data_IF_426080464696
#
_entry.id   IF_426080464696
#
_cell.length_a   1.000
_cell.length_b   1.000
_cell.length_c   1.000
_cell.angle_alpha   90.00
_cell.angle_beta   90.00
_cell.angle_gamma   90.00
#
_symmetry.space_group_name_H-M   'P 1'
#
loop_
_entity.id
_entity.type
_entity.pdbx_description
1 polymer ?
#
# COMPACT_ATOMS: atom_id res chain seq x y z
N UNK A 1 -44.44 -58.69 -19.70
CA UNK A 1 -44.25 -57.51 -20.43
C UNK A 1 -44.58 -56.13 -19.66
N UNK A 2 -46.05 -55.87 -18.87
CA UNK A 2 -46.37 -54.84 -18.18
C UNK A 2 -45.53 -54.92 -16.92
N UNK A 3 -45.15 -55.89 -16.16
CA UNK A 3 -44.35 -55.90 -14.81
C UNK A 3 -42.99 -55.64 -14.76
N UNK A 4 -42.12 -55.41 -16.00
CA UNK A 4 -41.19 -55.21 -16.80
C UNK A 4 -40.60 -53.57 -16.44
N UNK A 5 -41.85 -52.81 -16.79
CA UNK A 5 -42.03 -51.49 -17.22
C UNK A 5 -41.87 -50.74 -16.10
N UNK A 6 -43.21 -51.02 -14.56
CA UNK A 6 -43.11 -50.77 -13.67
C UNK A 6 -41.83 -51.06 -12.89
N UNK A 7 -41.11 -51.55 -12.86
CA UNK A 7 -39.94 -51.93 -11.99
C UNK A 7 -38.72 -50.63 -12.80
N UNK A 8 -38.94 -50.81 -13.80
CA UNK A 8 -37.89 -49.43 -14.03
C UNK A 8 -37.90 -48.58 -14.17
N UNK A 9 -39.50 -48.14 -14.12
CA UNK A 9 -40.01 -46.75 -13.57
C UNK A 9 -39.79 -46.62 -12.15
N UNK A 10 -40.02 -47.37 -11.54
CA UNK A 10 -39.74 -47.39 -9.76
C UNK A 10 -37.97 -46.76 -9.74
N UNK A 11 -37.23 -47.85 -10.46
CA UNK A 11 -35.60 -47.28 -10.06
C UNK A 11 -35.36 -46.19 -10.65
N UNK A 12 -35.58 -45.60 -11.72
CA UNK A 12 -35.91 -44.47 -12.17
C UNK A 12 -36.06 -43.21 -11.12
N UNK A 13 -37.42 -43.39 -10.40
CA UNK A 13 -37.57 -42.11 -9.71
C UNK A 13 -36.58 -42.73 -8.28
N UNK A 14 -36.18 -43.53 -8.02
CA UNK A 14 -34.99 -44.00 -6.67
C UNK A 14 -33.85 -43.03 -7.17
N UNK A 15 -33.48 -43.46 -8.16
CA UNK A 15 -32.22 -42.64 -8.68
C UNK A 15 -31.90 -41.38 -8.32
N UNK A 16 -33.45 -40.66 -9.39
CA UNK A 16 -33.67 -39.16 -9.38
C UNK A 16 -33.78 -38.37 -8.01
N UNK A 17 -34.22 -39.46 -6.70
CA UNK A 17 -34.26 -38.73 -5.47
C UNK A 17 -33.29 -38.63 -5.37
N UNK A 18 -32.44 -39.89 -4.86
CA UNK A 18 -30.99 -39.78 -4.51
C UNK A 18 -29.59 -38.94 -5.05
N UNK A 19 -29.92 -38.12 -6.00
CA UNK A 19 -28.99 -37.47 -6.95
C UNK A 19 -29.11 -36.19 -5.75
N UNK A 20 -30.63 -35.44 -5.36
CA UNK A 20 -31.14 -34.12 -4.93
C UNK A 20 -30.74 -33.87 -3.15
N UNK A 21 -29.83 -35.23 -2.77
CA UNK A 21 -30.10 -35.77 -1.25
C UNK A 21 -28.35 -35.09 -1.00
N UNK A 22 -27.81 -34.76 -1.64
CA UNK A 22 -25.71 -34.51 -1.54
C UNK A 22 -25.58 -33.32 -1.68
N UNK A 23 -26.61 -32.25 -1.63
CA UNK A 23 -25.71 -30.85 -0.90
C UNK A 23 -26.05 -30.44 0.00
N UNK A 24 -25.16 -30.82 1.28
CA UNK A 24 -24.89 -30.57 2.50
C UNK A 24 -25.21 -28.55 1.93
N UNK A 25 -26.28 -28.47 2.45
CA UNK A 25 -26.46 -27.19 2.81
C UNK A 25 -25.76 -26.92 4.36
N UNK A 26 -24.50 -26.54 3.94
CA UNK A 26 -23.77 -25.69 4.98
C UNK A 26 -24.47 -24.14 5.44
N UNK A 27 -25.35 -24.62 6.40
CA UNK A 27 -25.89 -23.65 7.02
C UNK A 27 -26.02 -22.20 6.96
N UNK A 28 -25.32 -21.35 5.50
CA UNK A 28 -24.90 -20.47 5.47
C UNK A 28 -25.60 -19.89 3.70
N UNK A 29 -26.49 -18.87 3.75
CA UNK A 29 -27.18 -18.69 3.08
C UNK A 29 -26.17 -18.51 1.18
N UNK A 30 -27.23 -17.96 0.37
CA UNK A 30 -26.12 -18.10 -0.54
C UNK A 30 -25.53 -16.70 -0.40
N UNK A 31 -24.08 -16.69 -1.34
CA UNK A 31 -22.92 -15.73 -1.30
C UNK A 31 -23.39 -14.59 -1.71
N UNK A 32 -23.22 -13.35 -1.22
CA UNK A 32 -23.92 -12.23 -1.51
C UNK A 32 -22.77 -11.15 -0.96
N UNK A 33 -21.89 -10.78 -1.33
CA UNK A 33 -20.55 -9.70 -0.62
C UNK A 33 -21.24 -8.51 -0.57
N UNK A 34 -21.58 -7.69 0.64
CA UNK A 34 -22.27 -6.21 0.40
C UNK A 34 -21.04 -5.63 -0.61
N UNK A 35 -21.18 -4.66 -1.88
CA UNK A 35 -20.56 -4.14 -2.77
C UNK A 35 -19.85 -2.77 -1.34
N UNK A 36 -18.42 -2.23 -1.78
CA UNK A 36 -17.95 -0.88 -0.98
C UNK A 36 -17.63 -0.25 -2.16
N UNK A 37 -18.02 1.05 -2.66
CA UNK A 37 -17.45 1.84 -3.31
C UNK A 37 -16.44 2.57 -2.88
N UNK A 38 -15.76 2.25 -3.69
CA UNK A 38 -14.21 3.04 -3.54
C UNK A 38 -14.77 4.81 -4.48
N UNK A 39 -14.04 5.84 -3.40
CA UNK A 39 -14.75 7.19 -4.03
C UNK A 39 -13.54 8.16 -4.31
N UNK A 40 -13.85 8.20 -5.59
CA UNK A 40 -12.72 9.31 -5.86
C UNK A 40 -12.65 10.58 -5.19
N UNK A 41 -11.74 11.25 -4.21
CA UNK A 41 -12.07 12.80 -4.02
C UNK A 41 -12.56 13.69 -5.19
N UNK A 42 -12.92 14.87 -4.96
CA UNK A 42 -13.59 15.80 -5.60
C UNK A 42 -12.43 16.40 -6.34
N UNK A 43 -12.23 16.97 -7.84
CA UNK A 43 -11.02 17.22 -8.12
C UNK A 43 -10.16 16.47 -8.01
N UNK A 44 -9.47 14.94 -7.72
CA UNK A 44 -9.03 14.56 -7.67
C UNK A 44 -8.64 13.55 -9.55
N UNK A 45 -7.58 13.29 -10.25
CA UNK A 45 -7.45 12.32 -11.44
C UNK A 45 -8.19 11.38 -10.79
N UNK A 46 -8.59 10.47 -12.40
CA UNK A 46 -9.36 9.11 -12.08
C UNK A 46 -7.79 8.32 -11.71
N UNK A 47 -7.65 7.25 -10.93
CA UNK A 47 -6.69 6.29 -11.17
C UNK A 47 -6.51 5.79 -12.25
N UNK A 48 -4.93 5.95 -12.54
CA UNK A 48 -4.37 5.14 -13.92
C UNK A 48 -4.85 3.96 -14.40
N UNK A 49 -4.92 2.95 -13.11
CA UNK A 49 -5.47 1.82 -13.33
C UNK A 49 -6.78 1.17 -12.34
N UNK A 50 -7.96 0.43 -12.49
CA UNK A 50 -8.64 0.37 -11.86
C UNK A 50 -8.28 -0.95 -11.32
N UNK A 51 -7.74 -1.30 -10.04
CA UNK A 51 -7.25 -2.26 -9.24
C UNK A 51 -8.27 -2.92 -8.35
N UNK A 52 -9.54 -2.39 -9.12
CA UNK A 52 -10.36 -3.30 -8.28
C UNK A 52 -11.16 -4.15 -9.50
N UNK A 53 -10.85 -3.88 -10.61
CA UNK A 53 -11.39 -4.39 -11.70
C UNK A 53 -11.83 -6.51 -11.68
N UNK A 54 -10.19 -6.83 -11.40
CA UNK A 54 -10.43 -8.50 -10.84
C UNK A 54 -10.92 -8.61 -9.71
N UNK A 55 -10.74 -7.77 -8.48
CA UNK A 55 -10.76 -7.57 -7.32
C UNK A 55 -11.87 -7.20 -6.35
N UNK A 56 -12.99 -7.09 -6.59
CA UNK A 56 -14.21 -6.30 -6.53
C UNK A 56 -14.63 -6.16 -5.10
N UNK A 57 -14.25 -4.80 -4.83
CA UNK A 57 -14.09 -4.20 -3.44
C UNK A 57 -15.52 -4.46 -2.91
N UNK A 58 -15.13 -5.44 -1.53
CA UNK A 58 -16.57 -5.64 -0.98
C UNK A 58 -16.41 -5.06 0.95
N UNK A 59 -17.35 -5.02 1.51
CA UNK A 59 -17.13 -4.66 2.81
C UNK A 59 -16.80 -6.10 3.84
N UNK A 60 -17.27 -7.44 2.86
CA UNK A 60 -16.10 -8.29 3.44
C UNK A 60 -14.75 -8.79 3.64
N UNK A 61 -14.28 -8.58 2.05
CA UNK A 61 -12.89 -8.70 1.43
C UNK A 61 -12.47 -6.99 2.22
N UNK A 62 -12.80 -6.23 2.70
CA UNK A 62 -11.69 -4.91 3.51
C UNK A 62 -11.98 -5.54 4.67
N UNK A 63 -12.94 -6.17 5.38
CA UNK A 63 -12.73 -6.52 6.58
C UNK A 63 -11.59 -7.38 6.69
N UNK A 64 -11.70 -8.79 6.16
CA UNK A 64 -10.40 -10.10 6.06
C UNK A 64 -9.41 -8.86 5.97
N UNK A 65 -9.65 -8.35 5.33
CA UNK A 65 -7.96 -7.95 4.46
C UNK A 65 -7.27 -6.65 5.27
N UNK A 66 -8.06 -6.34 6.16
CA UNK A 66 -7.69 -5.36 7.54
C UNK A 66 -7.25 -6.52 8.73
N UNK A 67 -8.18 -7.25 8.84
CA UNK A 67 -7.39 -7.73 9.97
C UNK A 67 -6.38 -8.89 9.89
N UNK A 68 -6.10 -9.39 8.55
CA UNK A 68 -4.97 -9.93 8.24
C UNK A 68 -3.86 -8.76 8.14
N UNK A 69 -3.85 -7.26 7.73
CA UNK A 69 -2.78 -6.34 8.33
C UNK A 69 -2.21 -6.12 9.43
N UNK A 70 -3.38 -6.71 10.22
CA UNK A 70 -3.27 -6.62 11.83
C UNK A 70 -2.51 -7.76 12.50
N UNK A 71 -2.47 -8.70 12.12
CA UNK A 71 -2.61 -9.35 12.61
C UNK A 71 -0.63 -10.36 12.83
N UNK A 72 -0.01 -10.49 13.56
CA UNK A 72 1.21 -10.67 14.12
C UNK A 72 1.19 -12.41 13.64
N UNK A 73 0.47 -13.21 13.63
CA UNK A 73 0.75 -14.69 13.28
C UNK A 73 1.03 -14.70 11.79
N UNK A 74 0.75 -13.67 10.69
CA UNK A 74 1.34 -14.11 9.58
C UNK A 74 3.16 -13.74 9.29
N UNK A 75 3.76 -13.25 10.42
CA UNK A 75 5.10 -13.46 10.57
C UNK A 75 5.76 -14.66 11.27
N UNK A 76 7.24 -15.34 10.85
CA UNK A 76 7.51 -16.38 11.51
C UNK A 76 7.75 -16.29 12.87
N UNK A 77 7.77 -15.33 13.90
CA UNK A 77 7.90 -15.26 15.03
C UNK A 77 6.11 -15.14 16.06
N UNK A 78 5.18 -14.63 14.92
CA UNK A 78 3.87 -14.36 15.60
C UNK A 78 3.35 -13.15 15.63
N UNK A 79 5.10 -12.52 16.16
CA UNK A 79 4.56 -10.98 16.70
C UNK A 79 4.59 -9.47 15.68
N UNK A 80 5.56 -9.85 14.60
CA UNK A 80 5.31 -8.50 13.43
C UNK A 80 3.83 -8.60 12.56
N UNK A 81 3.31 -7.62 12.34
CA UNK A 81 2.21 -7.76 11.56
C UNK A 81 2.54 -6.41 10.71
N UNK A 82 1.58 -6.50 9.50
CA UNK A 82 2.15 -5.27 8.58
C UNK A 82 1.61 -3.87 9.05
N UNK A 83 0.96 -3.89 10.13
CA UNK A 83 0.93 -2.68 10.43
C UNK A 83 1.90 -2.34 11.94
N UNK A 84 2.88 -3.58 12.35
CA UNK A 84 4.04 -2.99 13.10
C UNK A 84 4.71 -2.17 12.44
N UNK A 85 5.14 -2.05 10.84
CA UNK A 85 5.75 -1.29 10.23
C UNK A 85 5.07 -0.45 9.76
N UNK A 86 3.49 -0.31 9.16
CA UNK A 86 3.10 0.62 8.58
C UNK A 86 1.89 1.25 9.67
N UNK A 87 2.16 1.86 10.81
CA UNK A 87 1.23 2.55 11.42
C UNK A 87 -0.09 3.53 11.35
N UNK A 88 -0.96 3.09 11.53
CA UNK A 88 -1.82 4.15 11.15
C UNK A 88 -1.66 5.64 11.30
N UNK A 89 -1.30 5.95 12.63
CA UNK A 89 -1.39 7.46 12.80
C UNK A 89 0.17 8.02 12.64
N UNK A 90 1.02 7.40 11.62
CA UNK A 90 1.74 8.12 10.58
C UNK A 90 1.54 7.78 9.34
N UNK A 91 0.04 7.46 9.37
CA UNK A 91 -0.08 7.80 7.91
C UNK A 91 -0.06 6.66 7.32
N UNK A 92 -0.04 5.32 7.93
CA UNK A 92 0.13 3.94 7.50
C UNK A 92 1.98 3.81 6.95
N UNK A 93 2.95 4.27 7.41
CA UNK A 93 3.97 4.42 7.48
C UNK A 93 5.09 4.05 9.00
N UNK A 94 6.08 3.70 9.20
CA UNK A 94 7.17 3.47 9.66
C UNK A 94 6.87 5.18 11.03
N UNK A 95 7.09 5.16 12.09
CA UNK A 95 6.97 6.11 12.85
C UNK A 95 8.43 6.16 13.86
N UNK A 96 8.81 7.34 14.27
CA UNK A 96 10.20 7.62 15.09
C UNK A 96 11.60 6.46 14.77
N UNK A 97 11.37 5.46 13.52
CA UNK A 97 12.51 4.57 13.24
C UNK A 97 12.83 4.31 11.85
N UNK A 98 14.56 5.14 11.76
CA UNK A 98 14.72 4.91 10.06
C UNK A 98 14.24 4.09 9.59
N UNK A 99 14.50 2.45 10.45
CA UNK A 99 13.84 1.29 9.60
C UNK A 99 13.22 0.33 10.44
N UNK A 100 12.37 0.11 10.52
CA UNK A 100 11.25 -0.96 10.70
C UNK A 100 12.03 -2.27 11.35
N UNK A 101 11.47 -2.46 12.36
CA UNK A 101 11.86 -3.71 13.16
C UNK A 101 11.07 -5.20 12.52
N UNK A 102 12.11 -6.17 12.15
CA UNK A 102 11.38 -7.73 11.76
C UNK A 102 11.53 -8.38 12.68
N UNK A 103 11.53 -9.51 11.80
CA UNK A 103 11.43 -11.06 13.18
C UNK A 103 12.93 -11.25 13.45
N UNK A 104 13.02 -11.59 14.64
CA UNK A 104 14.30 -11.85 15.49
C UNK A 104 15.22 -10.88 15.25
N UNK A 105 14.54 -9.68 16.03
CA UNK A 105 15.48 -8.16 15.89
C UNK A 105 16.14 -7.65 14.93
N UNK A 106 15.66 -8.26 13.78
CA UNK A 106 16.34 -7.73 12.31
C UNK A 106 15.54 -6.37 11.70
N UNK A 107 16.24 -5.63 11.06
CA UNK A 107 15.77 -4.26 10.80
C UNK A 107 15.71 -4.26 9.12
N UNK A 108 14.69 -4.07 8.40
CA UNK A 108 14.23 -3.50 7.15
C UNK A 108 15.60 -2.99 6.41
N UNK A 109 15.65 -2.90 5.20
CA UNK A 109 17.03 -1.62 4.52
C UNK A 109 16.33 -0.78 3.96
N UNK A 110 15.31 -0.25 3.90
CA UNK A 110 14.27 0.92 3.33
C UNK A 110 13.34 1.53 4.47
N UNK A 111 13.49 2.58 5.01
CA UNK A 111 12.07 3.29 5.33
C UNK A 111 10.71 2.85 5.20
N UNK A 112 9.70 2.12 5.79
CA UNK A 112 8.32 1.90 5.22
C UNK A 112 7.54 3.20 4.70
N UNK A 113 7.35 3.25 3.59
CA UNK A 113 6.65 4.42 2.78
C UNK A 113 4.80 3.92 3.49
N UNK A 114 4.53 5.33 3.63
CA UNK A 114 2.92 5.60 3.48
C UNK A 114 2.22 4.72 2.24
N UNK A 115 1.13 4.01 3.31
CA UNK A 115 0.20 3.08 2.09
C UNK A 115 -1.01 3.93 2.18
N UNK A 116 -1.08 5.28 1.80
CA UNK A 116 -2.35 5.83 1.29
C UNK A 116 -2.14 5.97 -0.36
N UNK A 117 -3.52 6.41 -0.36
CA UNK A 117 -3.65 6.55 -2.09
C UNK A 117 -2.82 5.83 -2.91
N UNK A 118 -2.86 4.35 -2.62
CA UNK A 118 -1.85 3.59 -3.35
C UNK A 118 -2.69 3.03 -5.14
N UNK A 119 -4.32 3.15 -4.82
CA UNK A 119 -4.87 3.31 -5.94
C UNK A 119 -4.74 3.96 -7.14
N UNK A 120 -3.73 5.27 -6.95
CA UNK A 120 -3.44 6.28 -7.54
C UNK A 120 -2.01 5.74 -8.23
N UNK A 121 -1.20 5.16 -8.18
CA UNK A 121 0.33 4.09 -8.57
C UNK A 121 -0.14 2.90 -9.28
N UNK A 122 1.01 3.52 -10.21
CA UNK A 122 0.95 2.17 -11.23
C UNK A 122 2.36 0.95 -10.90
N UNK A 123 3.39 1.17 -10.00
CA UNK A 123 4.21 0.87 -9.18
C UNK A 123 4.66 0.70 -7.95
N UNK A 124 4.89 -0.12 -7.15
CA UNK A 124 4.81 -0.32 -5.73
C UNK A 124 6.29 -0.23 -5.12
N UNK A 125 7.19 -0.31 -3.73
CA UNK A 125 8.07 0.01 -3.23
C UNK A 125 8.70 1.27 -4.01
N UNK A 126 10.15 1.36 -3.04
CA UNK A 126 10.75 2.52 -3.61
C UNK A 126 11.67 3.17 -4.99
N UNK A 127 11.43 1.77 -5.37
CA UNK A 127 12.36 1.77 -6.59
C UNK A 127 10.96 1.02 -7.94
N UNK A 128 10.02 0.74 -7.76
CA UNK A 128 8.93 0.49 -8.34
C UNK A 128 9.24 -1.22 -9.11
N UNK A 129 9.86 -1.73 -7.89
CA UNK A 129 10.38 -3.41 -8.37
C UNK A 129 8.63 -4.25 -8.62
N UNK A 130 7.47 -3.79 -7.59
CA UNK A 130 6.15 -4.66 -7.97
C UNK A 130 5.39 -3.25 -8.59
N UNK A 131 4.59 -3.82 -9.58
CA UNK A 131 3.76 -3.67 -10.60
C UNK A 131 2.49 -3.95 -10.33
N UNK A 132 2.21 -4.86 -9.18
CA UNK A 132 0.67 -5.58 -9.08
C UNK A 132 0.44 -5.47 -7.59
N UNK A 133 -0.24 -4.49 -7.01
CA UNK A 133 -0.96 -4.34 -5.74
C UNK A 133 -1.45 -5.97 -4.95
N UNK A 134 -1.76 -6.94 -5.69
CA UNK A 134 -2.30 -7.90 -5.21
C UNK A 134 -0.44 -8.92 -4.69
N UNK A 135 0.19 -8.81 -5.52
CA UNK A 135 1.55 -8.95 -5.27
C UNK A 135 2.51 -8.14 -4.22
N UNK A 136 2.41 -7.11 -3.97
CA UNK A 136 2.85 -6.19 -3.23
C UNK A 136 3.33 -7.44 -1.68
N UNK A 137 2.67 -7.40 -0.93
CA UNK A 137 2.25 -8.32 0.27
C UNK A 137 3.14 -9.33 0.57
N UNK A 138 4.12 -9.96 -1.00
CA UNK A 138 4.40 -10.82 -0.74
C UNK A 138 5.97 -10.82 -0.33
N UNK A 139 6.45 -9.48 -0.92
CA UNK A 139 7.67 -9.17 -0.41
C UNK A 139 8.16 -8.96 0.88
N UNK A 140 6.98 -8.48 1.30
CA UNK A 140 7.57 -8.21 3.05
C UNK A 140 7.01 -9.70 3.95
N UNK A 141 6.38 -10.31 3.18
CA UNK A 141 6.09 -11.58 4.40
C UNK A 141 6.86 -12.45 4.20
N UNK A 142 7.71 -12.46 2.77
CA UNK A 142 8.68 -13.72 3.07
C UNK A 142 10.41 -12.79 2.99
N UNK A 143 10.50 -11.73 3.11
CA UNK A 143 11.59 -11.37 3.67
C UNK A 143 12.22 -11.65 4.82
N UNK A 144 13.50 -12.12 4.64
CA UNK A 144 14.17 -12.75 6.32
C UNK A 144 14.49 -11.79 7.43
N UNK A 145 14.28 -10.37 6.48
CA UNK A 145 14.66 -9.43 7.55
C UNK A 145 13.51 -8.39 7.67
N UNK A 146 12.01 -8.74 7.63
CA UNK A 146 11.14 -8.37 7.74
C UNK A 146 10.00 -9.79 8.40
N UNK A 147 9.08 -9.64 7.87
CA UNK A 147 8.14 -11.08 8.55
C UNK A 147 8.34 -12.15 8.37
N UNK A 148 9.27 -12.71 7.83
CA UNK A 148 10.28 -13.96 7.56
C UNK A 148 9.80 -15.28 6.90
N UNK A 149 8.25 -15.51 6.97
CA UNK A 149 7.65 -16.23 7.02
C UNK A 149 7.67 -16.79 5.37
N UNK A 150 6.88 -18.50 4.88
CA UNK A 150 6.33 -18.96 3.66
C UNK A 150 5.22 -18.65 3.94
N UNK A 151 4.45 -18.18 2.53
CA UNK A 151 3.23 -19.09 2.04
C UNK A 151 2.54 -19.84 2.51
N UNK A 152 3.37 -21.14 2.39
CA UNK A 152 2.97 -22.27 2.99
C UNK A 152 2.52 -22.57 4.53
N UNK A 153 3.43 -21.69 5.31
CA UNK A 153 3.48 -21.90 6.92
C UNK A 153 2.25 -20.88 6.95
N UNK A 154 2.26 -19.28 6.55
CA UNK A 154 0.93 -18.56 6.45
C UNK A 154 -0.34 -19.08 6.41
N UNK A 155 -0.44 -19.77 5.11
CA UNK A 155 -1.81 -20.51 4.57
C UNK A 155 -2.03 -21.53 5.55
N UNK A 156 -1.10 -22.29 6.18
CA UNK A 156 -1.82 -23.21 7.50
C UNK A 156 -1.91 -22.69 8.64
N UNK A 157 -1.30 -21.94 9.30
CA UNK A 157 -2.10 -20.94 10.35
C UNK A 157 -3.54 -20.30 10.08
N UNK A 158 -3.74 -20.44 9.11
CA UNK A 158 -5.23 -19.29 8.35
C UNK A 158 -6.02 -20.06 8.31
N UNK A 159 -5.94 -21.67 7.85
CA UNK A 159 -6.97 -22.47 7.42
C UNK A 159 -6.95 -23.51 9.04
N UNK A 160 -5.94 -23.19 10.05
CA UNK A 160 -6.18 -24.07 11.65
C UNK A 160 -7.60 -22.86 12.40
N UNK A 161 -7.39 -22.01 11.89
CA UNK A 161 -8.35 -20.68 12.42
C UNK A 161 -10.37 -20.58 12.04
N UNK A 162 -11.16 -20.86 12.70
CA UNK A 162 -12.15 -20.72 12.33
C UNK A 162 -12.99 -19.54 11.99
N UNK A 163 -11.94 -18.23 12.85
CA UNK A 163 -12.85 -17.11 12.48
C UNK A 163 -12.60 -16.56 10.56
N UNK A 164 -11.26 -17.20 10.72
CA UNK A 164 -10.64 -17.29 9.30
C UNK A 164 -11.30 -17.82 8.00
N UNK A 165 -11.63 -18.76 8.15
CA UNK A 165 -12.59 -19.71 7.59
C UNK A 165 -13.84 -19.27 7.28
N UNK A 166 -14.07 -18.39 8.40
CA UNK A 166 -15.67 -17.80 8.24
C UNK A 166 -15.46 -16.23 7.69
N UNK A 167 -14.64 -15.72 7.41
CA UNK A 167 -14.05 -14.53 6.84
C UNK A 167 -13.65 -14.64 5.72
N UNK A 168 -12.92 -15.79 4.80
CA UNK A 168 -12.70 -16.34 3.83
C UNK A 168 -13.98 -16.72 3.03
N UNK A 169 -15.00 -17.54 3.77
CA UNK A 169 -16.10 -17.36 3.07
C UNK A 169 -16.91 -16.65 3.22
N UNK A 170 -17.00 -15.39 4.16
CA UNK A 170 -17.97 -13.93 3.79
C UNK A 170 -17.40 -13.90 2.50
N UNK A 171 -16.07 -13.30 2.24
CA UNK A 171 -15.32 -12.24 1.13
C UNK A 171 -15.23 -13.27 -0.31
N UNK A 172 -15.45 -14.15 -0.13
CA UNK A 172 -15.00 -15.05 -1.79
C UNK A 172 -16.03 -16.29 -1.83
N UNK A 173 -17.11 -16.70 -0.71
CA UNK A 173 -18.59 -17.39 -1.12
C UNK A 173 -17.48 -18.97 -0.24
N UNK A 174 -16.30 -19.06 -0.25
CA UNK A 174 -16.30 -20.65 0.35
C UNK A 174 -15.60 -20.35 1.16
N UNK A 175 -15.07 -21.17 2.25
CA UNK A 175 -13.98 -21.60 3.39
C UNK A 175 -12.56 -21.63 2.37
N UNK A 176 -12.50 -21.87 1.28
CA UNK A 176 -11.47 -22.20 0.92
C UNK A 176 -10.19 -21.08 0.73
N UNK A 177 -8.83 -21.32 1.56
CA UNK A 177 -8.03 -20.25 2.04
C UNK A 177 -6.70 -20.40 1.10
N UNK A 178 -6.78 -19.61 0.55
CA UNK A 178 -5.27 -19.78 -0.80
C UNK A 178 -4.44 -18.57 -0.60
N UNK A 179 -3.41 -18.48 -1.24
CA UNK A 179 -2.56 -17.05 -1.58
C UNK A 179 -2.86 -15.73 -2.04
N UNK A 180 -3.86 -16.64 -3.02
CA UNK A 180 -4.67 -15.59 -3.97
C UNK A 180 -5.46 -14.74 -3.71
N UNK A 181 -6.57 -15.39 -2.77
CA UNK A 181 -7.48 -14.88 -1.51
C UNK A 181 -7.16 -14.08 -0.70
N UNK A 182 -5.87 -14.76 0.38
CA UNK A 182 -5.23 -13.94 1.39
C UNK A 182 -4.63 -12.46 0.48
N UNK A 183 -4.03 -12.54 -0.61
CA UNK A 183 -3.55 -11.38 -1.11
C UNK A 183 -4.26 -10.47 -1.59
N UNK A 184 -5.63 -10.96 -2.30
CA UNK A 184 -6.90 -9.65 -2.87
C UNK A 184 -7.02 -8.87 -1.52
N UNK A 185 -7.34 -10.02 -0.60
CA UNK A 185 -8.15 -9.24 0.84
C UNK A 185 -7.51 -7.80 1.01
N UNK A 186 -5.96 -8.38 1.32
CA UNK A 186 -5.26 -7.07 1.55
C UNK A 186 -4.78 -6.32 0.75
N UNK A 187 -4.76 -6.17 -0.43
CA UNK A 187 -4.89 -5.33 -1.66
C UNK A 187 -6.45 -4.59 -1.97
N UNK A 188 -7.67 -5.13 -1.74
CA UNK A 188 -9.03 -4.59 -0.92
C UNK A 188 -8.58 -3.38 0.37
N UNK A 189 -7.76 -3.82 1.53
CA UNK A 189 -7.86 -3.04 2.35
C UNK A 189 -6.63 -1.72 2.10
N UNK A 190 -5.74 -2.32 1.58
CA UNK A 190 -4.28 -1.17 1.33
C UNK A 190 -4.88 -0.33 0.62
N UNK A 191 -6.01 -0.96 -0.80
CA UNK A 191 -5.96 -0.20 -2.31
C UNK A 191 -7.40 1.23 -2.11
N UNK A 192 -8.09 0.61 -0.71
CA UNK A 192 -9.23 1.38 -0.45
C UNK A 192 -8.76 2.54 0.86
N UNK A 193 -6.97 2.92 0.89
CA UNK A 193 -6.86 3.62 2.00
C UNK A 193 -6.71 5.25 1.05
N UNK A 194 -7.40 5.95 1.74
CA UNK A 194 -7.55 7.65 0.68
C UNK A 194 -7.30 8.29 1.76
N UNK A 195 -6.49 9.32 1.60
CA UNK A 195 -6.29 10.74 2.49
C UNK A 195 -6.30 11.89 1.01
N UNK A 196 -7.33 12.87 1.88
CA UNK A 196 -7.74 13.91 0.80
C UNK A 196 -8.72 15.31 1.60
N UNK A 197 -8.78 14.44 3.22
CA UNK A 197 -9.38 15.34 3.61
C UNK A 197 -8.77 16.85 4.97
N UNK A 198 -7.43 16.79 4.20
CA UNK A 198 -6.28 17.46 4.71
C UNK A 198 -7.04 19.48 4.79
N UNK A 199 -6.78 20.84 4.92
CA UNK A 199 -6.47 21.75 4.92
C UNK A 199 -6.47 22.05 3.54
N UNK A 200 -5.52 22.05 2.82
CA UNK A 200 -5.23 21.37 1.48
C UNK A 200 -6.35 21.82 0.48
N UNK A 201 -7.15 20.40 0.81
CA UNK A 201 -8.38 19.54 0.03
C UNK A 201 -9.54 20.65 0.40
N UNK A 202 -9.92 21.00 1.96
CA UNK A 202 -10.85 21.70 2.02
C UNK A 202 -10.53 23.25 0.99
N UNK A 203 -9.55 23.85 1.09
CA UNK A 203 -9.46 25.11 0.31
C UNK A 203 -9.30 24.96 -1.35
N UNK A 204 -9.05 23.54 -1.63
CA UNK A 204 -9.09 23.14 -2.96
C UNK A 204 -10.97 23.48 -3.42
N UNK A 205 -11.54 22.73 -2.29
CA UNK A 205 -13.18 22.63 -2.71
C UNK A 205 -13.69 23.96 -2.25
N UNK A 206 -13.21 25.20 -1.60
CA UNK A 206 -14.18 26.01 -1.35
C UNK A 206 -14.59 26.41 0.04
N UNK A 207 -13.82 25.56 0.80
CA UNK A 207 -14.56 25.05 2.06
C UNK A 207 -13.92 26.53 3.67
N UNK A 208 -12.63 26.46 2.82
CA UNK A 208 -11.88 27.37 3.88
C UNK A 208 -10.82 28.15 2.72
N UNK A 209 -9.78 28.94 3.78
CA UNK A 209 -8.94 29.67 2.92
C UNK A 209 -7.05 29.25 3.91
N UNK A 210 -6.34 29.65 3.06
CA UNK A 210 -4.93 29.69 3.68
C UNK A 210 -5.21 30.67 4.59
N UNK A 211 -4.16 30.99 5.27
CA UNK A 211 -3.52 31.88 6.29
C UNK A 211 -2.65 33.02 5.86
N UNK A 212 -2.39 33.75 5.84
CA UNK A 212 -1.31 34.63 5.13
C UNK A 212 0.38 33.70 4.81
N UNK A 213 0.13 33.69 6.07
CA UNK A 213 1.75 32.49 6.31
C UNK A 213 1.52 30.95 5.32
N UNK A 214 0.31 30.61 5.51
CA UNK A 214 0.06 28.88 4.32
C UNK A 214 0.05 29.23 3.20
N UNK A 215 -0.52 30.76 2.35
CA UNK A 215 -0.63 30.65 1.08
C UNK A 215 1.15 30.99 0.81
N UNK A 216 2.10 31.75 1.50
CA UNK A 216 3.41 32.13 0.95
C UNK A 216 4.02 30.82 0.91
N UNK A 217 4.29 30.28 2.24
CA UNK A 217 4.11 28.46 2.20
C UNK A 217 3.96 27.54 0.98
N UNK A 218 2.27 27.72 0.49
CA UNK A 218 2.00 27.01 -0.80
C UNK A 218 2.43 27.30 -1.75
N UNK A 219 2.74 28.94 -1.89
CA UNK A 219 3.66 29.44 -3.46
C UNK A 219 4.56 29.01 -3.44
N UNK A 220 5.74 29.02 -2.21
CA UNK A 220 7.28 28.45 -2.65
C UNK A 220 7.00 27.12 -2.90
N UNK A 221 6.11 26.43 -2.05
CA UNK A 221 6.07 25.04 -2.54
C UNK A 221 5.53 24.62 -4.18
N UNK A 222 4.65 25.57 -4.64
CA UNK A 222 4.62 25.60 -6.08
C UNK A 222 6.01 25.97 -7.19
N UNK A 223 6.21 27.09 -6.48
CA UNK A 223 7.56 27.41 -7.55
C UNK A 223 9.20 26.16 -7.17
N UNK A 224 8.63 25.44 -5.96
CA UNK A 224 10.19 24.68 -6.21
C UNK A 224 9.52 23.36 -5.55
N UNK A 225 8.98 22.58 -5.52
CA UNK A 225 8.56 21.36 -5.40
C UNK A 225 7.73 20.67 -5.85
N UNK A 226 6.77 21.58 -7.00
CA UNK A 226 5.53 20.81 -7.70
C UNK A 226 6.04 20.51 -9.01
N UNK A 227 7.27 20.73 -9.25
CA UNK A 227 7.68 19.42 -10.36
C UNK A 227 8.07 18.25 -9.98
N UNK A 228 7.97 18.09 -9.16
CA UNK A 228 8.39 16.24 -8.87
C UNK A 228 6.81 16.12 -8.08
N UNK A 229 6.36 17.02 -6.90
CA UNK A 229 5.35 16.89 -6.12
C UNK A 229 4.25 17.28 -6.36
N UNK A 230 3.89 16.66 -7.65
CA UNK A 230 2.51 17.19 -7.84
C UNK A 230 1.30 16.74 -7.28
N UNK A 231 0.19 18.47 -7.27
CA UNK A 231 -0.97 18.38 -6.85
C UNK A 231 -2.03 17.70 -7.98
N UNK A 232 -2.74 16.24 -6.95
CA UNK A 232 -3.75 16.51 -5.68
C UNK A 232 -2.89 15.74 -4.96
N UNK A 233 -1.96 14.68 -5.54
CA UNK A 233 -1.69 13.86 -4.58
C UNK A 233 -0.11 13.62 -4.24
N UNK A 234 0.66 14.92 -4.81
CA UNK A 234 1.86 15.54 -4.04
C UNK A 234 2.92 14.71 -4.45
N UNK A 235 2.84 14.14 -5.51
CA UNK A 235 3.81 12.82 -6.19
C UNK A 235 3.22 12.69 -7.51
N UNK A 236 3.99 12.68 -8.46
CA UNK A 236 3.73 12.35 -9.85
C UNK A 236 4.52 10.41 -10.18
N UNK A 237 4.94 9.97 -9.12
CA UNK A 237 5.06 8.88 -8.71
C UNK A 237 6.32 8.35 -10.27
N UNK A 238 7.08 9.51 -10.32
CA UNK A 238 8.27 9.13 -11.82
C UNK A 238 9.59 9.09 -10.32
N UNK A 239 10.43 8.57 -11.22
CA UNK A 239 12.05 8.31 -10.43
C UNK A 239 12.91 9.21 -10.76
N UNK A 240 13.67 10.16 -9.58
CA UNK A 240 14.37 10.94 -9.56
C UNK A 240 15.69 10.81 -8.21
N UNK A 241 16.95 11.19 -8.56
CA UNK A 241 17.99 10.93 -7.72
C UNK A 241 17.97 12.73 -7.20
N UNK A 242 17.95 12.69 -5.92
CA UNK A 242 17.80 13.84 -5.18
C UNK A 242 19.27 13.93 -4.74
N UNK A 243 20.14 13.43 -5.48
CA UNK A 243 21.53 13.50 -4.64
C UNK A 243 22.10 12.78 -3.24
N UNK A 244 21.21 12.33 -2.44
CA UNK A 244 21.71 11.37 -1.90
C UNK A 244 22.94 10.55 -1.79
N UNK A 245 23.91 10.33 -1.17
CA UNK A 245 24.55 9.36 -1.18
C UNK A 245 24.33 8.05 -0.94
N UNK A 246 25.13 6.87 -1.11
CA UNK A 246 24.91 5.56 -0.75
C UNK A 246 24.93 5.62 0.40
N UNK A 247 23.55 4.60 0.71
CA UNK A 247 23.38 4.06 2.50
C UNK A 247 24.58 3.06 2.75
N UNK A 248 24.32 2.84 4.23
CA UNK A 248 24.81 1.52 4.51
C UNK A 248 24.87 -0.06 4.23
N UNK A 249 23.45 0.13 3.39
CA UNK A 249 23.22 -1.13 2.37
C UNK A 249 23.40 -1.21 1.16
N UNK A 250 24.34 0.21 0.34
CA UNK A 250 24.86 0.38 -0.86
C UNK A 250 23.62 0.34 -1.64
N UNK A 251 22.68 1.00 -1.38
CA UNK A 251 21.24 0.72 -2.23
C UNK A 251 21.33 1.66 -3.20
N UNK A 252 21.21 1.18 -4.86
CA UNK A 252 21.52 1.63 -6.06
C UNK A 252 20.04 2.42 -6.38
N UNK A 253 18.93 1.88 -5.74
CA UNK A 253 17.47 2.21 -5.64
C UNK A 253 17.00 1.71 -7.25
N UNK A 254 16.73 2.54 -8.12
CA UNK A 254 15.87 1.64 -9.43
C UNK A 254 17.10 1.14 -10.54
N UNK A 255 17.86 1.68 -10.13
CA UNK A 255 19.00 0.86 -10.59
C UNK A 255 19.19 -0.96 -10.53
N UNK A 256 18.58 -1.64 -9.51
CA UNK A 256 18.43 -2.84 -9.02
C UNK A 256 17.52 -3.50 -9.70
N UNK A 257 16.52 -2.93 -9.96
CA UNK A 257 14.89 -3.16 -10.93
C UNK A 257 15.86 -3.33 -12.20
N UNK A 258 15.85 -2.11 -12.90
CA UNK A 258 16.16 -1.67 -14.57
C UNK A 258 17.23 -2.37 -15.04
N UNK A 259 18.48 -2.65 -14.09
CA UNK A 259 19.91 -3.19 -14.69
C UNK A 259 20.19 -1.47 -15.37
N UNK A 260 19.86 -0.72 -15.55
CA UNK A 260 20.15 0.95 -16.20
C UNK A 260 21.40 1.71 -15.34
N UNK A 261 22.18 1.92 -15.80
CA UNK A 261 23.01 3.20 -14.92
C UNK A 261 22.70 3.93 -15.26
N UNK A 262 21.82 4.71 -15.65
CA UNK A 262 21.21 5.82 -15.89
C UNK A 262 19.89 5.70 -14.81
N UNK A 263 19.88 4.73 -13.74
CA UNK A 263 18.39 5.09 -13.19
C UNK A 263 19.22 4.41 -11.57
N UNK A 264 20.60 4.89 -11.62
CA UNK A 264 21.27 4.70 -10.29
C UNK A 264 20.89 5.77 -9.38
N UNK A 265 20.50 5.44 -8.24
CA UNK A 265 20.14 6.49 -7.04
C UNK A 265 18.95 6.82 -7.18
N UNK A 266 17.76 6.55 -8.10
CA UNK A 266 17.18 6.93 -8.29
C UNK A 266 15.45 5.96 -7.75
N UNK A 267 15.04 6.96 -6.93
CA UNK A 267 13.74 6.69 -6.09
C UNK A 267 12.24 7.28 -6.68
N UNK A 268 11.59 6.56 -5.90
CA UNK A 268 9.91 6.96 -6.41
C UNK A 268 9.89 8.27 -5.43
N UNK A 269 8.94 9.42 -6.36
CA UNK A 269 8.93 10.70 -5.75
C UNK A 269 7.69 10.25 -4.50
N UNK A 270 7.77 10.61 -3.37
CA UNK A 270 6.81 10.12 -2.30
C UNK A 270 5.76 10.80 -1.96
N UNK A 271 4.34 10.41 -2.19
CA UNK A 271 3.64 11.61 -2.00
C UNK A 271 4.08 12.69 -0.55
N UNK A 272 3.59 13.70 -0.21
CA UNK A 272 3.84 14.84 0.56
C UNK A 272 2.13 14.81 1.99
N UNK A 273 1.62 13.82 1.05
CA UNK A 273 0.50 13.82 1.85
C UNK A 273 0.74 13.01 2.98
N UNK A 274 0.29 14.01 4.32
CA UNK A 274 0.51 13.01 5.46
C UNK A 274 2.02 13.23 6.27
N UNK A 275 2.37 14.11 5.48
CA UNK A 275 4.63 14.19 5.35
C UNK A 275 4.72 14.50 7.10
N UNK A 276 4.45 15.28 7.80
CA UNK A 276 4.40 15.77 9.11
C UNK A 276 4.18 14.76 10.05
N UNK A 277 3.74 13.48 9.87
CA UNK A 277 3.62 12.52 10.70
C UNK A 277 4.32 10.98 9.90
N UNK A 278 4.91 11.11 8.81
CA UNK A 278 5.34 10.30 8.54
C UNK A 278 6.94 10.17 8.64
N UNK A 279 7.14 10.53 9.83
CA UNK A 279 8.65 10.70 9.40
C UNK A 279 9.34 9.47 10.40
N UNK A 280 10.90 9.30 10.16
CA UNK A 280 11.61 9.61 9.28
C UNK A 280 11.73 9.93 8.38
N UNK A 281 12.89 11.04 7.35
CA UNK A 281 12.35 11.02 6.06
C UNK A 281 13.48 10.41 5.08
N UNK A 282 13.72 10.51 3.81
CA UNK A 282 13.95 9.50 2.17
C UNK A 282 13.98 8.01 1.96
N UNK A 283 14.49 7.48 1.89
CA UNK A 283 14.16 6.13 1.34
C UNK A 283 14.50 4.99 2.27
N UNK A 284 15.38 5.73 3.42
CA UNK A 284 16.19 4.93 4.50
C UNK A 284 15.63 5.55 5.76
N UNK A 285 15.02 6.88 6.23
CA UNK A 285 15.18 7.54 6.89
C UNK A 285 16.06 8.52 7.63
N UNK A 286 17.10 8.59 6.71
CA UNK A 286 18.09 9.27 7.69
C UNK A 286 18.02 10.82 8.23
N UNK A 287 17.07 11.14 7.67
CA UNK A 287 16.15 12.45 8.01
C UNK A 287 15.21 12.81 8.89
N UNK A 288 15.36 13.29 9.94
CA UNK A 288 14.22 13.45 10.76
C UNK A 288 13.66 14.57 11.21
N UNK A 289 13.49 15.44 10.50
CA UNK A 289 12.68 16.71 10.40
C UNK A 289 12.30 17.20 9.16
N UNK A 290 11.45 17.49 9.19
CA UNK A 290 10.76 18.75 7.86
C UNK A 290 12.05 19.88 7.67
N UNK A 291 12.58 20.07 8.37
CA UNK A 291 13.56 21.61 8.46
C UNK A 291 14.48 21.01 8.18
N UNK A 292 14.91 19.57 8.62
CA UNK A 292 16.56 19.77 7.95
C UNK A 292 16.08 18.97 6.17
N UNK A 293 14.48 18.03 5.84
CA UNK A 293 14.40 18.03 4.50
C UNK A 293 14.36 19.29 3.67
N UNK A 294 14.18 20.36 4.19
CA UNK A 294 13.74 21.87 3.63
C UNK A 294 15.49 21.87 3.56
N UNK A 295 16.43 22.17 4.28
CA UNK A 295 17.73 22.91 4.71
C UNK A 295 18.57 21.08 3.74
N UNK A 296 18.16 20.23 3.68
CA UNK A 296 18.89 19.45 2.41
C UNK A 296 18.86 19.87 1.45
N UNK A 297 17.77 20.30 0.83
CA UNK A 297 17.56 20.80 -0.53
C UNK A 297 17.54 22.10 -0.81
N UNK A 298 18.50 23.20 -0.04
CA UNK A 298 18.72 24.32 -0.16
C UNK A 298 20.21 23.87 -0.12
N UNK A 299 20.85 22.90 0.38
CA UNK A 299 22.17 22.97 0.23
C UNK A 299 22.64 21.95 -0.56
N UNK A 300 21.92 21.23 -1.35
CA UNK A 300 22.18 19.97 -2.41
C UNK A 300 23.51 20.85 -2.94
N UNK A 301 24.57 19.61 -3.60
CA UNK A 301 25.52 20.10 -4.25
C UNK A 301 24.87 19.49 -5.84
N UNK A 302 24.87 21.21 -6.30
CA UNK A 302 24.50 20.78 -7.70
C UNK A 302 25.42 20.59 -8.84
N UNK A 303 26.94 20.29 -8.37
CA UNK A 303 27.81 19.76 -9.40
C UNK A 303 27.98 18.15 -8.95
N UNK A 304 26.62 17.40 -8.32
CA UNK A 304 26.96 16.09 -7.93
C UNK A 304 26.18 15.20 -9.58
N UNK A 305 26.33 14.74 -10.10
CA UNK A 305 26.49 13.85 -11.39
C UNK A 305 25.34 13.23 -11.30
N UNK A 306 24.86 12.58 -11.13
CA UNK A 306 23.53 11.51 -10.16
C UNK A 306 22.22 12.52 -9.97
N UNK A 307 22.35 13.96 -10.03
CA UNK A 307 21.83 14.58 -9.46
C UNK A 307 20.53 14.69 -10.57
N UNK A 308 19.22 14.74 -10.06
CA UNK A 308 18.18 15.27 -11.34
C UNK A 308 17.98 16.18 -11.88
N UNK A 309 17.77 16.33 -13.12
CA UNK A 309 18.07 17.86 -14.34
C UNK A 309 17.09 18.96 -13.07
N UNK A 310 16.49 18.34 -12.58
CA UNK A 310 15.17 18.94 -12.08
C UNK A 310 15.92 20.07 -10.82
N UNK A 311 16.83 19.46 -10.17
CA UNK A 311 17.53 20.03 -8.85
C UNK A 311 18.72 20.79 -9.09
N UNK A 312 19.14 20.83 -10.64
CA UNK A 312 20.13 21.59 -10.79
C UNK A 312 20.38 23.25 -10.42
N UNK A 313 18.88 23.43 -10.58
CA UNK A 313 18.97 25.10 -10.15
C UNK A 313 18.75 25.20 -8.30
N UNK A 314 19.71 25.77 -7.96
CA UNK A 314 19.72 26.17 -6.59
C UNK A 314 18.20 26.31 -5.78
N UNK A 315 17.87 25.75 -5.00
CA UNK A 315 16.82 26.15 -3.94
C UNK A 315 17.48 27.10 -3.14
N UNK A 316 17.00 28.57 -3.18
CA UNK A 316 17.44 29.47 -2.36
C UNK A 316 16.31 30.08 -1.45
N UNK A 317 16.46 29.70 -0.44
CA UNK A 317 14.95 30.10 0.92
C UNK A 317 15.43 31.08 1.84
N UNK A 318 15.07 31.98 1.89
CA UNK A 318 15.30 32.22 3.95
C UNK A 318 14.96 31.73 5.03
N UNK A 319 14.90 31.85 6.00
CA UNK A 319 14.86 30.98 6.89
C UNK A 319 13.16 31.27 7.29
N UNK A 320 13.04 32.59 7.18
CA UNK A 320 11.68 32.46 6.85
C UNK A 320 10.88 32.04 6.27
N UNK A 321 10.97 32.02 5.01
CA UNK A 321 10.90 31.56 3.96
C UNK A 321 10.75 29.87 4.25
N UNK A 322 11.79 29.25 4.58
CA UNK A 322 11.68 28.28 4.79
C UNK A 322 10.78 27.12 6.34
N UNK A 323 10.54 28.30 7.28
CA UNK A 323 9.17 28.16 8.35
C UNK A 323 8.06 28.08 7.48
N UNK A 324 7.77 29.14 6.39
CA UNK A 324 6.43 28.79 5.63
C UNK A 324 6.19 27.92 4.84
N UNK A 325 7.30 26.93 4.47
CA UNK A 325 7.25 26.03 3.44
C UNK A 325 6.46 24.78 4.45
N UNK A 326 7.19 24.79 5.80
CA UNK A 326 6.84 23.71 6.19
C UNK A 326 5.67 23.84 7.11
#
# INVERSE_FOLDING_TARGET
LKYRIIISFVLFIAGALFIIGAAKEDGYGPYKPTPLKFIIPKGWPKPPTNIFANNKLTEEGFQLGKKLFYDGRLSKDGEVSCASCHQQFAGFSTYDHDLSHGVNNTFSTRNAPALINLAWMTAWHWDGGINDIEVQPLSPLTADNEMGETLESVLKKLKQDETYRKMFKAAFGDATITSQRMLKALAQFTGSLVSANSKYDKVKNGETTFTDTEQKGYDIFKSNCSGCHKEPLFTDNSYHSNGLTLNRFNDIGRQKITLLSSDSLKFKVPSLRNVQYSFPYMHDGRIYTLTQVIQYYCSIDTANTTLDPLLKNKINLTELQQAQLK
#
